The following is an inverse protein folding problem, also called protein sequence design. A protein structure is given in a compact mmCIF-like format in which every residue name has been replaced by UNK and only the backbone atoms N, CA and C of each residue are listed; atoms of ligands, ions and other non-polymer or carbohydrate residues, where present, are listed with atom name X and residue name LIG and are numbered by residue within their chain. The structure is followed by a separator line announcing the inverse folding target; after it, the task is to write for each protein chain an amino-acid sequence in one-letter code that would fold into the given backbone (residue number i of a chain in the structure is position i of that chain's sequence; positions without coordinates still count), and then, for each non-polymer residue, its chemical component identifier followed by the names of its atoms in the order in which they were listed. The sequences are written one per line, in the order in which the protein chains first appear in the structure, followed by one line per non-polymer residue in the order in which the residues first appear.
data_IF_651469127034
#
_entry.id   IF_651469127034
#
_cell.length_a   1.000
_cell.length_b   1.000
_cell.length_c   1.000
_cell.angle_alpha   90.00
_cell.angle_beta   90.00
_cell.angle_gamma   90.00
#
_symmetry.space_group_name_H-M   'P 1'
#
loop_
_entity.id
_entity.type
_entity.pdbx_description
1 polymer ?
#
# COMPACT_ATOMS: atom_id res chain seq x y z
N UNK A 1 -2.91 4.43 -15.39
CA UNK A 1 -2.17 3.68 -14.15
C UNK A 1 -0.34 3.63 -13.52
N UNK A 2 -0.56 4.17 -12.40
CA UNK A 2 1.00 4.40 -11.78
C UNK A 2 1.41 2.88 -11.30
N UNK A 3 2.18 2.40 -10.93
CA UNK A 3 2.67 1.25 -9.30
C UNK A 3 3.31 1.76 -8.96
N UNK A 4 3.39 1.56 -7.40
CA UNK A 4 4.36 2.02 -6.31
C UNK A 4 4.22 1.38 -6.27
N UNK A 5 5.97 0.44 -5.46
CA UNK A 5 5.96 -0.54 -4.73
C UNK A 5 6.60 0.36 -3.50
N UNK A 6 6.34 -0.18 -2.36
CA UNK A 6 6.25 0.04 -0.78
C UNK A 6 7.25 -0.92 -0.24
N UNK A 7 8.01 -0.77 0.64
CA UNK A 7 8.45 -1.63 1.47
C UNK A 7 7.91 -1.38 3.37
N UNK A 8 7.11 -2.38 3.56
CA UNK A 8 6.59 -2.18 4.82
C UNK A 8 7.40 -3.44 5.81
N UNK A 9 8.16 -3.20 6.52
CA UNK A 9 8.98 -3.96 7.68
C UNK A 9 8.08 -4.75 8.36
N UNK A 10 6.64 -3.67 8.64
CA UNK A 10 5.84 -4.15 9.73
C UNK A 10 5.01 -5.18 9.03
N UNK A 11 4.68 -5.66 7.94
CA UNK A 11 4.28 -6.98 7.75
C UNK A 11 4.62 -8.12 8.16
N UNK A 12 3.77 -8.90 8.94
CA UNK A 12 4.33 -10.40 9.54
C UNK A 12 3.49 -11.39 8.73
N UNK A 13 2.26 -11.03 8.28
CA UNK A 13 1.30 -12.15 8.39
C UNK A 13 0.25 -11.82 7.09
N UNK A 14 -0.66 -12.93 6.63
CA UNK A 14 -2.03 -12.43 5.70
C UNK A 14 -3.18 -11.88 6.43
N UNK A 15 -2.71 -11.33 7.71
CA UNK A 15 -4.06 -10.56 8.48
C UNK A 15 -3.58 -8.97 7.74
N UNK A 16 -2.47 -8.94 8.22
CA UNK A 16 -1.51 -7.39 8.26
C UNK A 16 -2.07 -7.16 6.67
N UNK A 17 -1.64 -8.46 5.22
CA UNK A 17 -2.33 -7.95 4.10
C UNK A 17 -3.65 -7.43 3.97
N UNK A 18 -4.63 -8.03 4.69
CA UNK A 18 -5.70 -7.63 4.61
C UNK A 18 -6.07 -6.58 5.28
N UNK A 19 -5.99 -5.77 6.26
CA UNK A 19 -5.67 -4.69 7.04
C UNK A 19 -5.14 -3.90 5.84
N UNK A 20 -4.29 -3.84 5.17
CA UNK A 20 -3.99 -2.92 4.17
C UNK A 20 -4.38 -3.05 2.73
N UNK A 21 -5.50 -4.18 2.48
CA UNK A 21 -6.37 -3.96 0.96
C UNK A 21 -6.99 -3.08 1.61
N UNK A 22 -8.08 -2.91 3.30
CA UNK A 22 -8.92 -2.52 3.28
C UNK A 22 -8.79 -1.11 3.32
N UNK A 23 -7.42 -0.85 3.92
CA UNK A 23 -7.31 0.53 3.99
C UNK A 23 -7.35 1.11 2.56
N UNK A 24 -7.37 0.34 1.65
CA UNK A 24 -7.26 0.86 0.15
C UNK A 24 -8.79 1.27 -0.41
N UNK A 25 -9.39 0.02 -0.14
CA UNK A 25 -10.71 -0.28 -0.40
C UNK A 25 -11.68 0.94 -0.67
N UNK A 26 -11.88 1.81 0.29
CA UNK A 26 -12.79 2.72 -0.41
C UNK A 26 -12.00 4.51 -0.73
N UNK A 27 -10.61 3.88 -1.41
CA UNK A 27 -9.56 5.29 -1.68
C UNK A 27 -10.13 5.47 -3.67
N UNK A 28 -10.93 6.22 -3.67
CA UNK A 28 -10.64 6.43 -4.96
C UNK A 28 -9.31 6.43 -5.86
N UNK A 29 -8.87 6.18 -7.32
CA UNK A 29 -7.74 6.14 -7.80
C UNK A 29 -7.03 4.95 -7.78
N UNK A 30 -7.45 4.01 -6.12
CA UNK A 30 -6.44 3.15 -6.34
C UNK A 30 -7.05 1.50 -7.10
N UNK A 31 -5.91 1.61 -8.18
CA UNK A 31 -6.61 0.14 -9.40
C UNK A 31 -6.98 -1.23 -8.62
N UNK A 32 -5.95 -1.19 -7.57
CA UNK A 32 -5.11 -2.80 -6.94
C UNK A 32 -4.41 -2.66 -5.89
N UNK A 33 -4.25 -3.56 -4.53
CA UNK A 33 -2.88 -3.79 -4.33
C UNK A 33 -2.96 -4.73 -3.98
N UNK A 34 -1.21 -5.38 -3.63
CA UNK A 34 -1.03 -6.61 -3.87
C UNK A 34 -0.28 -6.25 -2.35
N UNK A 35 0.37 -7.42 -1.32
CA UNK A 35 0.79 -7.50 -0.87
C UNK A 35 1.34 -8.73 -0.93
N UNK A 36 3.31 -8.83 -0.80
CA UNK A 36 3.79 -9.86 -0.64
C UNK A 36 4.36 -9.61 0.74
N UNK A 37 3.71 -10.74 1.80
CA UNK A 37 4.32 -10.97 2.90
C UNK A 37 5.67 -11.44 2.95
N UNK A 38 6.49 -12.06 2.44
CA UNK A 38 7.57 -13.01 2.10
C UNK A 38 8.53 -11.57 2.39
N UNK A 39 8.58 -10.83 1.29
CA UNK A 39 9.47 -9.98 1.03
C UNK A 39 8.88 -8.76 2.05
N UNK A 40 7.86 -8.47 2.04
CA UNK A 40 7.15 -7.12 2.47
C UNK A 40 7.24 -6.37 2.22
N UNK A 41 6.58 -6.59 0.78
CA UNK A 41 6.36 -5.26 -0.16
C UNK A 41 5.32 -5.14 -0.66
N UNK A 42 4.50 -3.86 -0.81
CA UNK A 42 3.30 -3.29 -1.14
C UNK A 42 3.35 -2.95 -2.78
N UNK A 43 2.34 -3.16 -3.37
CA UNK A 43 2.80 -3.11 -4.52
C UNK A 43 1.36 -2.55 -4.70
N UNK A 44 0.98 -1.10 -5.04
CA UNK A 44 -0.19 -0.56 -5.47
C UNK A 44 -0.38 0.22 -6.65
N UNK A 45 -1.17 -0.29 -7.79
CA UNK A 45 -1.74 0.43 -9.00
C UNK A 45 -2.96 1.30 -8.68
N UNK A 46 -2.43 2.45 -9.24
CA UNK A 46 -3.29 3.35 -8.68
C UNK A 46 -3.15 4.99 -9.52
N UNK A 47 -3.64 5.24 -9.78
CA UNK A 47 -4.07 6.69 -11.06
C UNK A 47 -3.16 7.92 -9.96
N UNK A 48 -2.35 8.11 -10.39
CA UNK A 48 -0.91 9.21 -9.78
C UNK A 48 -2.14 10.65 -10.06
N UNK A 49 -2.89 10.70 -10.88
CA UNK A 49 -3.06 12.19 -10.94
C UNK A 49 -4.53 12.52 -9.91
N UNK A 50 -5.22 11.06 -8.77
CA UNK A 50 -5.74 11.44 -8.31
C UNK A 50 -4.94 10.62 -6.83
N UNK A 51 -4.18 9.95 -6.61
CA UNK A 51 -3.77 9.04 -5.76
C UNK A 51 -1.98 9.62 -5.57
N UNK A 52 -1.31 10.50 -4.70
CA UNK A 52 0.04 10.35 -4.92
C UNK A 52 0.71 9.34 -3.93
N UNK A 53 2.19 9.54 -4.10
CA UNK A 53 3.03 8.68 -3.44
C UNK A 53 2.83 8.73 -2.18
N UNK A 54 2.68 9.69 -1.77
CA UNK A 54 2.50 10.28 0.00
C UNK A 54 1.49 10.37 0.35
N UNK A 55 0.57 10.07 -0.54
CA UNK A 55 -0.83 9.58 -0.19
C UNK A 55 -1.14 8.38 0.30
N UNK A 56 -0.66 7.43 -0.41
CA UNK A 56 -0.27 5.57 -0.01
C UNK A 56 0.44 5.86 1.08
N UNK A 57 1.32 6.10 1.61
CA UNK A 57 2.41 6.24 2.57
C UNK A 57 1.68 7.07 4.20
N UNK A 58 0.68 7.77 3.60
CA UNK A 58 0.16 8.47 4.81
C UNK A 58 -0.96 7.55 5.30
N UNK A 59 -1.84 6.91 3.98
CA UNK A 59 -2.81 5.77 4.41
C UNK A 59 -2.56 4.26 4.95
N UNK A 60 -1.02 4.13 5.00
CA UNK A 60 -0.51 2.98 5.50
C UNK A 60 0.01 3.03 6.63
N UNK A 61 0.21 4.73 6.76
CA UNK A 61 1.05 4.80 8.41
C UNK A 61 -0.60 4.89 9.42
N UNK A 62 -1.55 5.13 9.01
CA UNK A 62 -2.83 5.12 9.41
C UNK A 62 -3.39 3.74 9.87
N UNK A 63 -3.13 2.95 9.11
CA UNK A 63 -3.66 1.29 8.68
C UNK A 63 -2.93 0.87 10.17
N UNK A 64 -1.31 1.62 10.80
CA UNK A 64 -0.56 1.15 11.45
C UNK A 64 0.81 0.38 11.20
N UNK A 65 0.73 0.62 9.50
CA UNK A 65 2.30 0.26 8.78
C UNK A 65 2.70 1.38 8.61
N UNK A 66 4.63 1.35 8.90
CA UNK A 66 5.09 2.39 8.40
C UNK A 66 5.75 1.61 6.97
N UNK A 67 5.87 2.10 6.15
CA UNK A 67 6.33 2.12 4.41
C UNK A 67 6.75 3.06 3.95
N UNK A 68 7.99 2.47 3.48
CA UNK A 68 8.90 3.56 2.41
C UNK A 68 8.60 2.82 1.19
N UNK A 69 8.50 4.01 -0.18
CA UNK A 69 8.61 3.84 -1.45
C UNK A 69 10.24 2.80 -1.51
N UNK A 70 10.35 1.98 -2.20
CA UNK A 70 11.60 1.63 -3.31
C UNK A 70 11.61 1.75 -4.46
N UNK A 71 10.79 2.43 -5.30
CA UNK A 71 10.83 3.01 -6.24
C UNK A 71 10.46 4.43 -6.63
#
# INVERSE_FOLDING_TARGET
MATTVLHAPDIMCGGCAASIQKAFADVDGIGGVDVDVTSKHVTVTHDDSLVTIDHIVIRLDHAGFTATPVE
#
